data_IF_439461226503
#
_entry.id   IF_439461226503
#
_cell.length_a   1.000
_cell.length_b   1.000
_cell.length_c   1.000
_cell.angle_alpha   90.00
_cell.angle_beta   90.00
_cell.angle_gamma   90.00
#
_symmetry.space_group_name_H-M   'P 1'
#
loop_
_entity.id
_entity.type
_entity.pdbx_description
1 polymer ?
#
# COMPACT_ATOMS: atom_id res chain seq x y z
N UNK A 1 2.10 21.82 15.73
CA UNK A 1 1.59 21.04 15.24
C UNK A 1 1.56 19.78 16.05
N UNK A 2 0.04 19.54 15.71
CA UNK A 2 -0.25 18.64 16.84
C UNK A 2 -0.03 16.84 16.61
N UNK A 3 0.67 16.15 17.85
CA UNK A 3 1.05 15.29 17.68
C UNK A 3 -0.67 14.83 17.49
N UNK A 4 -0.97 13.87 16.28
CA UNK A 4 -1.91 12.83 16.71
C UNK A 4 -1.85 11.62 17.26
N UNK A 5 -2.64 11.69 18.37
CA UNK A 5 -2.32 10.74 19.38
C UNK A 5 -3.39 9.66 18.64
N UNK A 6 -3.07 8.33 18.02
CA UNK A 6 -3.91 7.67 17.20
C UNK A 6 -4.93 7.26 18.15
N UNK A 7 -5.96 7.14 18.12
CA UNK A 7 -7.00 6.05 18.96
C UNK A 7 -7.05 4.91 18.89
N UNK A 8 -5.79 4.32 19.89
CA UNK A 8 -4.84 3.65 19.63
C UNK A 8 -5.70 1.84 19.80
N UNK A 9 -6.70 2.00 19.81
CA UNK A 9 -7.50 0.88 19.30
C UNK A 9 -7.83 0.31 17.89
N UNK A 10 -7.94 1.40 16.87
CA UNK A 10 -8.28 1.23 16.00
C UNK A 10 -6.94 0.76 14.92
N UNK A 11 -6.12 1.74 15.08
CA UNK A 11 -4.63 1.50 14.29
C UNK A 11 -4.29 -0.07 15.03
N UNK A 12 -4.22 -0.28 16.20
CA UNK A 12 -3.71 -2.23 16.82
C UNK A 12 -4.71 -3.05 16.12
N UNK A 13 -6.28 -2.69 16.10
CA UNK A 13 -7.45 -4.00 15.48
C UNK A 13 -6.85 -3.87 13.70
N UNK A 14 -6.08 -2.91 13.27
CA UNK A 14 -5.88 -2.97 11.97
C UNK A 14 -4.64 -3.75 11.91
N UNK A 15 -4.10 -3.80 12.79
CA UNK A 15 -2.01 -4.55 13.32
C UNK A 15 -2.33 -5.91 13.31
N UNK A 16 -3.48 -6.19 14.22
CA UNK A 16 -3.72 -7.69 15.04
C UNK A 16 -4.49 -8.14 13.10
N UNK A 17 -5.35 -7.80 12.34
CA UNK A 17 -6.10 -8.22 11.46
C UNK A 17 -5.24 -8.67 10.44
N UNK A 18 -4.57 -7.56 10.08
CA UNK A 18 -3.34 -7.69 8.80
C UNK A 18 -2.30 -7.28 9.26
N UNK A 19 -1.28 -8.02 9.99
CA UNK A 19 0.46 -7.46 10.28
C UNK A 19 0.95 -7.07 8.74
N UNK A 20 1.63 -5.63 9.49
CA UNK A 20 2.24 -5.33 7.68
C UNK A 20 3.91 -5.82 8.10
N UNK A 21 4.17 -6.33 7.25
CA UNK A 21 5.38 -7.11 6.43
C UNK A 21 5.91 -6.79 5.30
N UNK A 22 7.71 -7.17 5.44
CA UNK A 22 7.84 -6.81 3.68
C UNK A 22 7.48 -7.68 3.06
N UNK A 23 7.03 -7.05 1.39
CA UNK A 23 5.99 -8.15 0.62
C UNK A 23 7.32 -9.04 -0.28
N UNK A 24 6.85 -9.89 -0.42
CA UNK A 24 8.15 -11.05 -1.15
C UNK A 24 8.32 -11.27 -1.99
N UNK A 25 6.52 -11.81 -2.49
CA UNK A 25 6.19 -12.46 -3.98
C UNK A 25 4.55 -11.63 -3.89
N UNK A 26 3.95 -11.19 -5.33
CA UNK A 26 3.14 -11.01 -5.87
C UNK A 26 1.81 -11.16 -5.14
N UNK A 27 1.90 -12.67 -4.67
CA UNK A 27 0.50 -12.97 -3.72
C UNK A 27 0.77 -12.49 -2.16
N UNK A 28 1.74 -11.69 -2.22
CA UNK A 28 1.40 -10.66 -0.67
C UNK A 28 1.40 -9.48 -1.50
N UNK A 29 1.91 -8.94 -2.23
CA UNK A 29 1.62 -8.00 -3.15
C UNK A 29 -0.32 -7.78 -3.07
N UNK A 30 -0.71 -8.75 -4.12
CA UNK A 30 -2.05 -8.48 -4.14
C UNK A 30 -3.03 -8.96 -3.22
N UNK A 31 -2.64 -9.45 -2.04
CA UNK A 31 -2.94 -8.92 -0.71
C UNK A 31 -2.87 -7.82 0.06
N UNK A 32 -1.70 -7.44 -0.05
CA UNK A 32 -1.82 -5.79 0.84
C UNK A 32 -2.56 -5.07 -0.22
N UNK A 33 -2.34 -5.02 -1.46
CA UNK A 33 -3.29 -4.18 -2.46
C UNK A 33 -4.73 -4.29 -2.42
N UNK A 34 -5.50 -5.34 -1.92
CA UNK A 34 -7.01 -5.59 -1.35
C UNK A 34 -6.92 -5.25 -0.10
N UNK A 35 -5.98 -5.25 0.66
CA UNK A 35 -6.14 -4.36 1.82
C UNK A 35 -6.26 -2.75 2.02
N UNK A 36 -5.44 -2.29 1.21
CA UNK A 36 -5.44 -0.88 0.34
C UNK A 36 -7.14 -0.54 0.13
N UNK A 37 -7.62 -0.98 -0.98
CA UNK A 37 -8.29 -1.22 -1.87
C UNK A 37 -9.62 -0.93 -0.53
N UNK A 38 -9.64 -1.79 -0.19
CA UNK A 38 -10.59 -1.94 1.27
C UNK A 38 -11.18 -0.81 2.06
N UNK A 39 -9.69 0.07 2.55
CA UNK A 39 -9.53 1.36 3.23
C UNK A 39 -9.94 2.37 2.26
N UNK A 40 -9.57 2.33 1.25
CA UNK A 40 -9.76 3.64 0.02
C UNK A 40 -11.78 3.69 -0.04
N UNK A 41 -11.94 2.30 -0.46
CA UNK A 41 -13.36 2.14 -0.56
C UNK A 41 -14.58 3.09 0.51
N UNK A 42 -13.67 2.75 2.00
CA UNK A 42 -14.44 3.14 2.90
C UNK A 42 -14.45 4.98 3.32
N UNK A 43 -14.16 5.63 2.10
CA UNK A 43 -14.00 6.97 1.78
C UNK A 43 -13.26 7.89 2.98
N UNK A 44 -14.19 8.40 3.87
CA UNK A 44 -13.88 9.39 4.87
C UNK A 44 -12.45 8.33 5.84
N UNK A 45 -11.50 8.52 5.91
CA UNK A 45 -10.24 7.58 6.78
C UNK A 45 -10.28 8.44 8.03
N UNK A 46 -10.51 7.67 9.45
CA UNK A 46 -9.62 8.44 10.58
C UNK A 46 -7.97 8.60 10.36
N UNK A 47 -7.30 9.46 11.67
CA UNK A 47 -6.05 9.19 11.35
C UNK A 47 -5.32 8.08 11.64
N UNK A 48 -5.99 7.23 12.51
CA UNK A 48 -5.54 6.21 12.34
C UNK A 48 -5.54 5.31 11.17
N UNK A 49 -7.03 5.06 10.47
CA UNK A 49 -6.62 4.50 9.34
C UNK A 49 -5.84 4.93 7.83
N UNK A 50 -5.39 6.51 8.07
CA UNK A 50 -4.65 7.04 7.28
C UNK A 50 -2.93 6.52 7.45
N UNK A 51 -3.04 6.61 8.71
CA UNK A 51 -1.46 6.51 9.45
C UNK A 51 -1.14 4.85 8.93
N UNK A 52 -2.40 3.69 9.16
CA UNK A 52 -1.85 2.57 8.27
C UNK A 52 -2.01 2.29 7.08
N UNK A 53 -2.83 3.30 6.32
CA UNK A 53 -2.54 3.20 4.92
C UNK A 53 -1.25 3.46 4.42
N UNK A 54 -0.82 4.65 5.10
CA UNK A 54 1.02 5.11 4.59
C UNK A 54 1.29 4.06 4.67
N UNK A 55 1.57 3.37 5.84
CA UNK A 55 2.24 2.06 6.37
C UNK A 55 2.70 1.24 5.32
N UNK A 56 1.56 0.63 4.12
CA UNK A 56 1.11 -0.18 3.99
C UNK A 56 0.89 -0.05 2.15
N UNK A 57 1.13 1.75 2.34
CA UNK A 57 1.69 2.23 0.67
C UNK A 57 3.36 1.81 0.68
N UNK A 58 3.81 2.19 1.89
CA UNK A 58 5.17 2.30 1.92
C UNK A 58 5.77 1.08 1.48
N UNK A 59 5.08 -0.40 1.80
CA UNK A 59 5.77 -1.51 1.51
C UNK A 59 5.22 -2.03 0.38
N UNK A 60 4.30 -1.54 -0.33
CA UNK A 60 4.22 -1.40 -1.70
C UNK A 60 5.19 -1.21 -2.70
N UNK A 61 5.29 0.25 -2.25
CA UNK A 61 6.32 0.90 -2.69
C UNK A 61 7.43 -0.15 -3.33
N UNK A 62 8.25 -0.24 -1.76
CA UNK A 62 9.26 -0.99 -1.28
C UNK A 62 9.35 -2.41 -2.80
N UNK A 63 8.78 -2.98 -2.55
CA UNK A 63 8.43 -3.87 -3.28
C UNK A 63 8.16 -3.74 -4.98
N UNK A 64 7.92 -2.84 -5.45
CA UNK A 64 7.44 -2.38 -6.56
C UNK A 64 9.02 -1.47 -7.16
N UNK A 65 9.56 -0.73 -6.14
CA UNK A 65 11.12 -0.42 -7.09
C UNK A 65 11.85 -1.41 -6.95
N UNK A 66 11.82 -2.38 -6.32
CA UNK A 66 12.67 -3.61 -6.37
C UNK A 66 12.40 -4.49 -7.56
N UNK A 67 11.35 -4.62 -7.84
CA UNK A 67 10.58 -5.72 -8.52
C UNK A 67 10.01 -4.71 -10.19
N UNK A 68 10.49 -3.26 -10.30
CA UNK A 68 10.16 -2.83 -11.57
C UNK A 68 11.67 -3.04 -12.60
N UNK A 69 10.74 -3.78 -13.25
CA UNK A 69 10.99 -4.86 -14.84
C UNK A 69 10.94 -3.38 -15.49
N UNK A 70 11.21 -2.34 -15.66
CA UNK A 70 11.11 -1.41 -16.62
C UNK A 70 11.22 -1.89 -18.06
N UNK A 71 10.84 -2.43 -18.89
CA UNK A 71 11.01 -3.42 -19.87
C UNK A 71 11.66 -1.50 -20.43
N UNK A 72 12.96 -2.10 -21.29
CA UNK A 72 13.57 -1.19 -22.37
C UNK A 72 13.35 -0.70 -23.60
N UNK A 73 11.85 -0.61 -23.60
CA UNK A 73 10.98 -0.12 -24.56
C UNK A 73 10.98 1.46 -25.21
N UNK A 74 12.16 1.45 -26.27
CA UNK A 74 12.55 2.28 -26.78
C UNK A 74 11.48 2.78 -27.79
N UNK A 75 10.84 4.31 -27.76
CA UNK A 75 10.50 4.23 -29.50
C UNK A 75 9.10 4.29 -29.93
N UNK A 76 8.86 3.82 -31.20
CA UNK A 76 7.67 3.33 -31.05
C UNK A 76 7.04 1.83 -30.66
N UNK A 77 7.58 1.18 -30.00
CA UNK A 77 7.01 0.09 -29.14
C UNK A 77 6.19 0.93 -27.97
N UNK A 78 6.44 1.72 -27.29
CA UNK A 78 5.79 2.59 -26.03
C UNK A 78 4.59 2.89 -26.75
N UNK A 79 4.50 3.29 -27.85
CA UNK A 79 3.02 3.90 -28.75
C UNK A 79 1.94 2.83 -28.79
N UNK A 80 2.27 1.36 -29.31
CA UNK A 80 1.56 -0.01 -29.10
C UNK A 80 0.74 -0.14 -28.16
N UNK A 81 1.32 0.12 -26.56
CA UNK A 81 0.60 -0.86 -25.69
C UNK A 81 -0.28 0.67 -24.78
N UNK A 82 -0.68 1.34 -25.53
CA UNK A 82 -2.09 2.14 -24.97
C UNK A 82 -3.07 1.85 -26.03
#
# INVERSE_FOLDING_TARGET
MTLGTPSTNVYIKSLESFPPRPITCEQELMATQKVIDSLIDKGDLTSDEQDYLNVLGTLVHEYEEKHKSIPDIYGVELLKAL
#
